data_IF_514699477591
#
_entry.id   IF_514699477591
#
_cell.length_a   1.000
_cell.length_b   1.000
_cell.length_c   1.000
_cell.angle_alpha   90.00
_cell.angle_beta   90.00
_cell.angle_gamma   90.00
#
_symmetry.space_group_name_H-M   'P 1'
#
loop_
_entity.id
_entity.type
_entity.pdbx_description
1 polymer ?
#
# COMPACT_ATOMS: atom_id res chain seq x y z
N UNK A 1 9.41 19.95 5.51
CA UNK A 1 10.46 20.07 4.24
C UNK A 1 11.91 20.68 4.07
N UNK A 2 11.96 21.85 4.97
CA UNK A 2 13.61 21.83 5.43
C UNK A 2 14.66 20.49 5.31
N UNK A 3 14.23 20.05 5.70
CA UNK A 3 14.97 18.44 5.89
C UNK A 3 15.12 17.82 4.59
N UNK A 4 13.74 17.89 4.12
CA UNK A 4 13.55 17.22 2.96
C UNK A 4 13.85 17.81 1.57
N UNK A 5 13.98 19.14 1.59
CA UNK A 5 14.79 20.19 0.52
C UNK A 5 16.63 19.78 0.79
N UNK A 6 17.05 19.82 1.81
CA UNK A 6 18.34 19.92 2.26
C UNK A 6 18.92 18.25 1.66
N UNK A 7 18.22 17.52 1.85
CA UNK A 7 18.50 16.32 1.58
C UNK A 7 18.23 15.56 -0.36
N UNK A 8 18.19 16.90 -0.73
CA UNK A 8 17.39 16.98 -2.37
C UNK A 8 18.84 16.24 -3.44
N UNK A 9 19.87 16.29 -2.82
CA UNK A 9 21.40 15.97 -3.84
C UNK A 9 20.79 14.41 -3.78
N UNK A 10 20.71 13.94 -2.56
CA UNK A 10 20.72 12.51 -2.59
C UNK A 10 19.84 11.97 -3.23
N UNK A 11 18.56 12.62 -3.35
CA UNK A 11 17.10 11.85 -4.30
C UNK A 11 17.86 12.34 -5.69
N UNK A 12 18.09 13.16 -6.27
CA UNK A 12 18.83 13.63 -7.74
C UNK A 12 19.42 12.67 -8.12
N UNK A 13 20.64 12.34 -7.15
CA UNK A 13 21.75 11.12 -7.72
C UNK A 13 21.21 9.78 -7.61
N UNK A 14 19.99 9.78 -6.89
CA UNK A 14 19.40 7.97 -6.66
C UNK A 14 18.18 7.95 -7.48
N UNK A 15 17.38 9.26 -7.88
CA UNK A 15 16.26 9.02 -8.53
C UNK A 15 15.20 8.70 -7.93
N UNK A 16 15.41 8.96 -6.43
CA UNK A 16 14.74 8.84 -5.64
C UNK A 16 13.91 9.95 -4.75
N UNK A 17 13.38 10.66 -3.71
CA UNK A 17 12.46 11.03 -3.36
C UNK A 17 11.85 10.93 -1.75
N UNK A 18 10.63 11.60 -1.67
CA UNK A 18 10.40 11.16 0.07
C UNK A 18 9.06 10.87 -0.28
N UNK A 19 8.83 9.80 0.82
CA UNK A 19 7.73 8.77 0.84
C UNK A 19 6.51 9.49 2.07
N UNK A 20 5.54 9.88 2.03
CA UNK A 20 4.43 10.12 2.55
C UNK A 20 4.00 8.82 3.19
N UNK A 21 4.01 8.66 4.57
CA UNK A 21 3.68 7.05 5.30
C UNK A 21 3.32 7.43 6.79
N UNK A 22 3.07 6.68 7.42
CA UNK A 22 3.04 6.67 8.70
C UNK A 22 2.09 5.53 9.46
N UNK A 23 0.73 6.47 9.96
CA UNK A 23 -0.51 5.64 11.14
C UNK A 23 -1.40 5.55 9.15
N UNK A 24 -1.94 6.77 9.02
CA UNK A 24 -2.28 6.87 7.80
C UNK A 24 -2.81 8.32 7.03
N UNK A 25 -1.87 8.35 6.24
CA UNK A 25 -1.69 9.76 5.72
C UNK A 25 -3.33 10.38 5.35
N UNK A 26 -3.81 9.67 4.90
CA UNK A 26 -5.35 10.33 4.50
C UNK A 26 -6.17 10.89 5.62
N UNK A 27 -5.78 10.68 6.70
CA UNK A 27 -6.06 10.91 8.10
C UNK A 27 -5.84 12.53 8.42
N UNK A 28 -4.69 13.28 7.85
CA UNK A 28 -5.10 14.45 7.78
C UNK A 28 -4.48 15.39 6.41
N UNK A 29 -5.53 15.44 5.81
CA UNK A 29 -5.07 15.20 4.02
C UNK A 29 -4.82 16.46 3.56
N UNK A 30 -5.49 17.89 4.34
CA UNK A 30 -4.72 19.03 4.66
C UNK A 30 -3.60 19.39 4.55
N UNK A 31 -2.84 18.58 5.71
CA UNK A 31 -1.73 18.89 5.98
C UNK A 31 -0.34 18.02 4.83
N UNK A 32 -0.73 16.76 4.85
CA UNK A 32 -0.57 16.19 3.71
C UNK A 32 -0.39 16.16 2.07
N UNK A 33 -1.32 17.24 2.04
CA UNK A 33 -1.31 17.68 0.35
C UNK A 33 -0.54 18.94 0.61
N UNK A 34 -0.63 19.67 1.40
CA UNK A 34 0.54 20.69 1.75
C UNK A 34 1.97 20.68 1.92
N UNK A 35 2.28 19.20 2.15
CA UNK A 35 3.76 18.92 2.24
C UNK A 35 3.74 17.97 0.68
N UNK A 36 2.88 17.36 -0.10
CA UNK A 36 3.41 16.86 -1.38
C UNK A 36 3.77 17.95 -2.08
N UNK A 37 2.60 19.09 -2.03
CA UNK A 37 2.79 20.57 -2.84
C UNK A 37 4.01 20.96 -2.84
N UNK A 38 4.72 21.05 -1.70
CA UNK A 38 5.79 22.05 -1.50
C UNK A 38 7.24 20.60 -2.01
N UNK A 39 7.38 19.66 -1.56
CA UNK A 39 7.71 18.87 -2.45
C UNK A 39 8.02 18.66 -3.87
N UNK A 40 6.91 18.89 -4.54
CA UNK A 40 6.64 18.75 -5.56
C UNK A 40 7.25 20.48 -6.29
N UNK A 41 6.81 21.65 -5.82
CA UNK A 41 7.57 22.82 -6.18
C UNK A 41 8.97 23.06 -5.67
N UNK A 42 9.84 22.02 -5.27
CA UNK A 42 10.77 21.68 -5.00
C UNK A 42 11.58 21.17 -5.91
N UNK A 43 10.79 20.42 -7.09
CA UNK A 43 11.17 19.26 -7.70
C UNK A 43 11.94 17.84 -7.05
N UNK A 44 11.20 17.50 -5.99
CA UNK A 44 11.03 16.41 -5.47
C UNK A 44 10.34 15.44 -6.00
N UNK A 45 10.34 14.26 -6.53
CA UNK A 45 9.43 12.97 -6.72
C UNK A 45 9.09 12.71 -5.60
N UNK A 46 7.59 12.64 -5.21
CA UNK A 46 7.03 11.98 -4.27
C UNK A 46 5.99 10.51 -4.15
N UNK A 47 6.52 10.21 -3.45
CA UNK A 47 5.62 9.08 -3.06
C UNK A 47 4.30 9.00 -1.70
N UNK A 48 3.22 8.15 -1.93
CA UNK A 48 2.50 8.32 -1.25
C UNK A 48 1.81 6.42 -0.68
N UNK A 49 2.12 6.42 0.63
CA UNK A 49 1.75 5.11 1.04
C UNK A 49 0.37 5.27 2.04
N UNK A 50 -0.79 4.42 1.26
CA UNK A 50 -2.14 4.50 2.19
C UNK A 50 -2.90 3.15 1.74
N UNK A 51 -3.62 2.47 2.81
CA UNK A 51 -4.71 1.55 2.51
C UNK A 51 -5.79 2.33 2.06
N UNK A 52 -6.36 3.68 1.72
CA UNK A 52 -6.97 4.48 1.00
C UNK A 52 -8.84 4.10 1.51
N UNK A 53 -8.93 4.28 2.90
CA UNK A 53 -9.58 4.23 3.79
C UNK A 53 -9.76 5.72 3.93
N UNK A 54 -10.31 6.17 3.35
CA UNK A 54 -10.98 7.71 3.36
C UNK A 54 -11.85 8.39 2.24
N UNK A 55 -12.73 9.42 2.35
CA UNK A 55 -13.63 9.56 1.27
C UNK A 55 -12.78 10.25 0.39
N UNK A 56 -13.04 9.48 -1.06
CA UNK A 56 -12.04 10.20 -2.43
C UNK A 56 -11.84 11.74 -2.30
N UNK A 57 -12.49 12.39 -2.14
CA UNK A 57 -11.94 13.58 -2.01
C UNK A 57 -11.18 14.68 -1.15
N UNK A 58 -11.00 13.83 0.47
CA UNK A 58 -9.62 13.53 0.75
C UNK A 58 -8.59 12.90 0.25
N UNK A 59 -8.48 11.58 -0.24
CA UNK A 59 -7.68 10.77 -0.94
C UNK A 59 -7.84 11.52 -2.42
N UNK A 60 -7.88 12.14 -3.33
CA UNK A 60 -8.02 12.85 -4.27
C UNK A 60 -6.73 14.33 -3.90
N UNK A 61 -7.18 14.93 -2.87
CA UNK A 61 -6.62 16.31 -2.55
C UNK A 61 -5.12 16.18 -2.23
N UNK A 62 -4.86 15.09 -1.29
CA UNK A 62 -3.47 14.72 -1.45
C UNK A 62 -2.43 14.02 -2.41
N UNK A 63 -3.58 12.79 -3.77
CA UNK A 63 -2.53 12.06 -4.62
C UNK A 63 -2.89 12.32 -5.83
N UNK A 64 -3.71 13.92 -5.75
CA UNK A 64 -4.09 14.61 -7.42
C UNK A 64 -1.74 14.82 -7.56
N UNK A 65 -1.57 15.79 -6.70
CA UNK A 65 0.01 16.44 -7.27
C UNK A 65 0.78 15.02 -6.43
N UNK A 66 0.69 14.03 -6.23
CA UNK A 66 1.55 12.73 -5.49
C UNK A 66 2.51 12.19 -7.08
N UNK A 67 3.33 11.69 -7.11
CA UNK A 67 3.65 10.88 -8.76
C UNK A 67 3.81 9.35 -8.58
N UNK A 68 4.00 8.80 -6.86
CA UNK A 68 3.66 7.58 -7.14
C UNK A 68 2.48 7.02 -6.14
N UNK A 69 1.48 6.07 -6.13
CA UNK A 69 0.70 6.32 -5.18
C UNK A 69 1.33 4.42 -4.78
N UNK A 70 1.73 4.05 -3.63
CA UNK A 70 1.56 3.02 -2.73
C UNK A 70 0.14 2.47 -2.21
N UNK A 71 -0.59 1.50 -2.93
CA UNK A 71 -1.48 1.51 -2.44
C UNK A 71 -1.73 -0.14 -1.59
N UNK A 72 -2.13 -0.25 -0.34
CA UNK A 72 -2.51 -1.76 0.68
C UNK A 72 -4.11 -2.17 0.29
N UNK A 73 -3.26 -3.07 -0.45
CA UNK A 73 -4.36 -3.95 -0.34
C UNK A 73 -4.44 -5.31 0.60
N UNK A 74 -5.35 -5.57 1.28
CA UNK A 74 -5.03 -6.08 2.56
C UNK A 74 -6.34 -7.67 2.41
N UNK A 75 -7.11 -7.74 1.38
CA UNK A 75 -7.87 -8.31 0.85
C UNK A 75 -9.22 -8.07 0.05
N UNK A 76 -9.91 -9.43 -0.25
CA UNK A 76 -11.07 -9.29 -1.66
C UNK A 76 -12.27 -9.14 -0.95
N UNK A 77 -12.42 -10.39 -0.26
CA UNK A 77 -13.59 -11.11 0.22
C UNK A 77 -13.70 -9.75 1.58
N UNK A 78 -15.07 -9.13 1.50
CA UNK A 78 -15.11 -7.65 2.28
C UNK A 78 -15.49 -8.56 3.91
N UNK A 79 -15.84 -9.66 3.85
CA UNK A 79 -16.39 -10.10 5.45
C UNK A 79 -14.92 -10.36 5.66
N UNK A 80 -14.43 -11.04 5.13
CA UNK A 80 -12.81 -11.40 5.76
C UNK A 80 -12.41 -9.81 6.41
N UNK A 81 -12.01 -8.94 5.43
CA UNK A 81 -11.16 -7.54 5.64
C UNK A 81 -11.66 -7.27 6.55
N UNK A 82 -13.03 -7.38 6.70
CA UNK A 82 -14.08 -6.45 8.05
C UNK A 82 -13.67 -7.29 9.50
N UNK A 83 -13.73 -8.73 9.47
CA UNK A 83 -13.00 -9.45 10.25
C UNK A 83 -11.51 -9.41 11.15
N UNK A 84 -10.66 -8.89 9.70
CA UNK A 84 -9.10 -8.60 10.41
C UNK A 84 -8.70 -7.20 10.69
N UNK A 85 -9.48 -6.01 9.91
CA UNK A 85 -9.57 -5.01 9.61
C UNK A 85 -10.16 -3.99 10.53
N UNK A 86 -11.87 -4.38 10.92
CA UNK A 86 -12.94 -3.15 11.41
C UNK A 86 -13.48 -2.73 10.89
N UNK A 87 -13.39 -2.83 9.03
CA UNK A 87 -13.92 -1.75 8.70
C UNK A 87 -14.41 -2.46 6.69
N UNK A 88 -15.18 -2.67 6.22
CA UNK A 88 -15.16 -2.57 5.00
C UNK A 88 -14.47 -2.26 4.13
N UNK A 89 -14.28 -3.37 2.65
CA UNK A 89 -13.15 -3.02 1.75
C UNK A 89 -13.67 -2.27 0.41
N UNK A 90 -14.82 -2.09 0.61
CA UNK A 90 -15.96 -0.92 -0.45
C UNK A 90 -14.98 0.33 -0.84
N UNK A 91 -15.02 1.02 0.48
CA UNK A 91 -14.45 2.10 -0.18
C UNK A 91 -13.24 2.02 -0.48
N UNK A 92 -12.78 1.54 0.20
CA UNK A 92 -10.78 1.64 -0.28
C UNK A 92 -10.81 0.97 -2.03
N UNK A 93 -11.37 -0.26 -2.46
CA UNK A 93 -11.96 -0.82 -3.69
C UNK A 93 -11.79 0.62 -5.28
N UNK A 94 -13.21 1.39 -4.14
CA UNK A 94 -13.93 2.41 -4.85
C UNK A 94 -12.53 3.29 -5.30
N UNK A 95 -11.96 3.66 -4.36
CA UNK A 95 -11.34 4.97 -4.22
C UNK A 95 -10.11 4.09 -5.27
N UNK A 96 -9.49 2.83 -5.24
CA UNK A 96 -8.22 2.50 -6.14
C UNK A 96 -8.60 2.43 -7.50
N UNK A 97 -9.92 1.96 -7.73
CA UNK A 97 -10.63 2.13 -9.00
C UNK A 97 -10.35 3.69 -9.83
N UNK A 98 -10.97 4.95 -8.65
CA UNK A 98 -11.27 5.86 -9.27
C UNK A 98 -9.38 6.61 -9.39
N UNK A 99 -8.68 6.24 -8.68
CA UNK A 99 -7.58 6.75 -9.07
C UNK A 99 -6.81 6.18 -10.28
N UNK A 100 -6.79 5.27 -10.73
CA UNK A 100 -6.55 4.47 -11.92
C UNK A 100 -7.47 5.37 -13.09
N UNK A 101 -8.86 5.28 -13.05
CA UNK A 101 -9.59 5.97 -13.68
C UNK A 101 -8.98 7.09 -14.30
N UNK A 102 -8.57 8.16 -13.08
CA UNK A 102 -7.49 9.57 -13.11
C UNK A 102 -6.40 9.23 -13.55
N UNK A 103 -5.57 8.27 -14.20
CA UNK A 103 -4.61 8.14 -14.10
C UNK A 103 -3.21 8.23 -13.25
N UNK A 104 -3.16 8.03 -11.96
CA UNK A 104 -2.26 7.75 -11.07
C UNK A 104 -1.26 6.62 -11.81
N UNK A 105 -0.37 6.72 -11.37
CA UNK A 105 0.60 5.72 -11.19
C UNK A 105 0.35 4.98 -10.01
N UNK A 106 -0.03 3.62 -9.78
CA UNK A 106 -0.08 2.94 -8.06
C UNK A 106 0.40 2.04 -8.76
N UNK A 107 1.04 1.31 -7.34
CA UNK A 107 1.48 0.24 -7.30
C UNK A 107 0.66 -0.79 -5.86
N UNK A 108 -0.08 -1.46 -6.26
CA UNK A 108 -1.02 -2.31 -4.97
C UNK A 108 0.44 -3.11 -4.28
N UNK A 109 0.10 -3.14 -3.35
CA UNK A 109 0.84 -3.41 -2.49
C UNK A 109 0.08 -4.45 -1.21
N UNK A 110 0.35 -6.10 -1.24
CA UNK A 110 -0.38 -6.50 -0.46
C UNK A 110 0.56 -7.34 0.58
N UNK A 111 0.35 -6.92 2.15
CA UNK A 111 1.18 -7.51 3.22
C UNK A 111 0.45 -9.18 2.94
N UNK A 112 1.11 -9.90 2.78
CA UNK A 112 0.98 -11.17 3.19
C UNK A 112 0.90 -12.14 4.25
N UNK A 113 -0.22 -12.16 4.80
CA UNK A 113 -0.18 -12.40 6.45
C UNK A 113 -0.79 -13.67 6.50
N UNK A 114 0.44 -14.87 7.23
CA UNK A 114 -0.15 -16.17 6.93
C UNK A 114 -1.52 -16.37 8.17
N UNK A 115 -2.35 -17.84 7.87
CA UNK A 115 -3.86 -17.58 8.59
C UNK A 115 -4.67 -16.79 8.24
N UNK A 116 -4.17 -15.15 7.49
CA UNK A 116 -5.11 -14.23 7.06
C UNK A 116 -5.43 -14.35 5.67
N UNK A 117 -4.42 -13.56 4.65
CA UNK A 117 -4.65 -13.85 3.40
C UNK A 117 -3.36 -14.47 2.33
N UNK A 118 -2.91 -15.49 3.12
CA UNK A 118 -1.74 -15.96 2.40
C UNK A 118 -2.26 -17.42 2.28
N UNK A 119 -3.00 -17.16 0.76
CA UNK A 119 -3.79 -18.68 0.51
C UNK A 119 -3.77 -18.39 -0.83
N UNK A 120 -4.07 -19.29 -1.40
CA UNK A 120 -4.11 -19.03 -2.97
C UNK A 120 -5.21 -18.63 -3.86
N UNK A 121 -6.46 -19.11 -3.02
CA UNK A 121 -7.75 -18.17 -3.58
C UNK A 121 -7.82 -16.91 -3.37
N UNK A 122 -7.21 -15.81 -2.32
CA UNK A 122 -7.29 -14.81 -1.83
C UNK A 122 -6.23 -14.10 -2.75
N UNK A 123 -5.06 -14.61 -3.16
CA UNK A 123 -3.97 -14.15 -3.53
C UNK A 123 -4.71 -13.71 -5.61
N UNK A 124 -5.51 -14.80 -5.92
CA UNK A 124 -5.68 -14.85 -7.55
C UNK A 124 -6.81 -13.69 -6.86
N UNK A 125 -7.38 -13.83 -6.24
CA UNK A 125 -8.84 -12.74 -6.09
C UNK A 125 -8.02 -11.21 -5.89
N UNK A 126 -7.10 -11.15 -5.44
CA UNK A 126 -6.33 -9.58 -5.78
C UNK A 126 -5.88 -9.68 -6.92
N UNK A 127 -4.66 -10.45 -7.65
CA UNK A 127 -4.27 -10.67 -9.34
C UNK A 127 -5.65 -10.39 -10.14
N UNK A 128 -6.53 -11.24 -10.09
CA UNK A 128 -7.79 -11.09 -10.73
C UNK A 128 -8.24 -9.09 -10.81
N UNK A 129 -8.68 -8.89 -9.63
CA UNK A 129 -8.84 -7.54 -8.88
C UNK A 129 -8.22 -6.24 -9.95
N UNK A 130 -6.54 -6.54 -9.53
CA UNK A 130 -5.56 -5.60 -9.81
C UNK A 130 -5.65 -6.07 -11.40
N UNK A 131 -5.45 -7.04 -12.46
CA UNK A 131 -5.68 -6.93 -13.68
C UNK A 131 -6.79 -6.23 -14.76
N UNK A 132 -8.31 -6.65 -13.71
CA UNK A 132 -9.63 -6.02 -13.92
C UNK A 132 -9.98 -4.84 -13.77
N UNK A 133 -9.22 -3.97 -13.04
CA UNK A 133 -8.86 -2.47 -12.70
C UNK A 133 -7.90 -1.51 -13.47
N UNK A 134 -6.74 -2.49 -14.63
CA UNK A 134 -5.77 -1.51 -14.81
C UNK A 134 -4.40 -1.17 -14.18
N UNK A 135 -4.80 -1.77 -12.80
CA UNK A 135 -3.45 -1.88 -11.66
C UNK A 135 -2.65 -2.59 -12.53
N UNK A 136 -1.21 -2.44 -13.24
CA UNK A 136 0.50 -2.64 -14.13
C UNK A 136 1.06 -3.68 -13.15
N UNK A 137 0.97 -3.03 -11.63
CA UNK A 137 2.26 -3.62 -10.74
C UNK A 137 1.59 -4.16 -9.55
N UNK A 138 1.48 -5.36 -8.60
CA UNK A 138 1.35 -6.01 -7.49
C UNK A 138 2.59 -5.83 -6.74
N UNK A 139 3.03 -5.48 -5.86
CA UNK A 139 3.81 -5.86 -4.80
C UNK A 139 3.74 -6.72 -3.90
N UNK A 140 4.65 -7.74 -3.26
CA UNK A 140 4.00 -9.03 -2.24
C UNK A 140 4.73 -8.13 -1.07
N UNK A 141 3.84 -7.75 -0.10
CA UNK A 141 5.28 -7.98 1.27
C UNK A 141 4.82 -9.19 1.99
N UNK A 142 5.76 -9.82 2.22
CA UNK A 142 6.17 -10.80 3.19
C UNK A 142 5.66 -10.58 4.80
N UNK A 143 5.35 -11.01 5.38
CA UNK A 143 4.78 -10.64 7.06
C UNK A 143 6.10 -10.73 7.72
N UNK A 144 6.34 -9.55 8.60
CA UNK A 144 8.02 -9.76 9.12
C UNK A 144 7.41 -9.12 10.72
N UNK A 145 7.59 -9.12 11.83
CA UNK A 145 7.58 -8.98 13.36
C UNK A 145 7.68 -7.28 14.21
N UNK A 146 8.14 -6.97 12.91
CA UNK A 146 8.95 -5.35 12.99
C UNK A 146 8.12 -4.79 13.91
N UNK A 147 6.58 -5.05 13.36
CA UNK A 147 4.90 -3.89 14.13
C UNK A 147 5.12 -3.92 15.58
N UNK A 148 5.43 -5.34 16.11
CA UNK A 148 5.30 -5.81 17.49
C UNK A 148 5.67 -4.53 18.37
N UNK A 149 6.97 -3.58 18.48
CA UNK A 149 7.38 -3.22 19.00
C UNK A 149 6.91 -1.77 18.90
N UNK A 150 6.47 -1.14 18.45
CA UNK A 150 5.37 -0.26 18.09
C UNK A 150 4.17 -0.68 18.77
N UNK A 151 3.20 -1.36 18.49
CA UNK A 151 2.02 -1.81 19.70
C UNK A 151 2.70 -1.75 21.06
N UNK A 152 3.18 -2.53 21.17
CA UNK A 152 4.37 -2.02 22.70
C UNK A 152 4.22 -0.52 23.41
N UNK A 153 4.66 -0.02 22.45
CA UNK A 153 5.25 1.46 22.57
C UNK A 153 3.88 2.18 22.74
N UNK A 154 3.05 1.74 21.76
CA UNK A 154 1.50 2.47 21.94
C UNK A 154 1.05 1.85 23.20
N UNK A 155 1.20 1.19 23.92
CA UNK A 155 0.30 0.35 25.21
C UNK A 155 -0.97 -0.34 24.55
N UNK A 156 -0.75 -0.84 23.07
CA UNK A 156 -2.13 -1.26 22.69
C UNK A 156 -1.96 -3.23 22.01
N UNK A 157 -2.73 -3.60 22.04
CA UNK A 157 -2.25 -5.35 22.07
C UNK A 157 -2.00 -5.53 20.82
N UNK A 158 -1.12 -6.36 20.55
CA UNK A 158 -0.87 -6.83 19.10
C UNK A 158 -2.04 -7.98 18.50
N UNK A 159 -2.27 -8.25 17.78
CA UNK A 159 -3.74 -9.02 17.11
C UNK A 159 -2.64 -10.31 16.29
N UNK A 160 -1.59 -9.69 16.33
CA UNK A 160 -0.97 -11.25 14.95
C UNK A 160 0.11 -11.94 16.14
N UNK A 161 0.13 -11.49 16.97
CA UNK A 161 0.81 -12.22 18.67
C UNK A 161 0.59 -13.79 18.38
N UNK A 162 2.49 -14.09 17.89
CA UNK A 162 2.10 -15.72 17.77
C UNK A 162 2.12 -16.24 16.30
N UNK A 163 1.51 -15.69 15.35
CA UNK A 163 1.84 -15.67 13.92
C UNK A 163 3.39 -15.68 13.59
N UNK A 164 3.85 -16.86 12.86
CA UNK A 164 5.33 -17.51 12.47
C UNK A 164 5.19 -16.56 10.84
N UNK A 165 6.35 -16.37 10.40
CA UNK A 165 6.78 -15.45 9.46
C UNK A 165 6.90 -16.95 8.58
N UNK A 166 6.72 -16.82 7.20
CA UNK A 166 6.86 -18.08 6.39
C UNK A 166 8.15 -17.74 5.99
N UNK A 167 8.50 -18.73 5.46
CA UNK A 167 9.98 -18.86 4.81
C UNK A 167 9.78 -18.60 3.05
N UNK A 168 10.88 -17.49 2.82
CA UNK A 168 11.16 -17.54 0.74
C UNK A 168 10.49 -18.62 -0.07
N UNK A 169 10.92 -19.83 0.92
CA UNK A 169 10.09 -21.14 -0.45
C UNK A 169 8.38 -21.28 0.13
N UNK A 170 8.34 -20.76 1.39
CA UNK A 170 7.17 -21.42 1.33
C UNK A 170 5.93 -20.30 0.62
N UNK A 171 6.53 -19.38 0.58
CA UNK A 171 6.17 -17.91 -0.27
C UNK A 171 5.86 -18.15 -1.91
N UNK A 172 6.70 -18.68 -2.15
CA UNK A 172 7.04 -18.81 -3.68
C UNK A 172 6.38 -19.95 -4.39
N UNK A 173 6.32 -21.22 -3.36
CA UNK A 173 5.20 -22.20 -3.14
C UNK A 173 4.18 -21.85 -3.44
N UNK A 174 3.88 -21.07 -2.46
CA UNK A 174 2.14 -20.10 -2.73
C UNK A 174 1.79 -19.54 -4.02
N UNK A 175 3.04 -18.65 -4.34
CA UNK A 175 2.71 -17.83 -5.61
C UNK A 175 3.10 -18.76 -6.75
N UNK A 176 3.58 -19.94 -6.74
CA UNK A 176 3.42 -20.46 -7.84
C UNK A 176 2.47 -21.23 -8.39
N UNK A 177 1.07 -21.52 -7.81
CA UNK A 177 0.01 -21.87 -7.78
C UNK A 177 -0.89 -20.70 -8.36
N UNK A 178 -0.59 -19.65 -8.22
CA UNK A 178 -1.48 -18.31 -8.60
C UNK A 178 -1.26 -17.81 -10.59
N UNK A 179 -2.21 -17.73 -10.76
CA UNK A 179 -2.11 -17.43 -12.56
C UNK A 179 -2.39 -15.81 -12.13
N UNK A 180 -1.27 -15.17 -12.88
CA UNK A 180 -1.01 -13.91 -12.65
C UNK A 180 -1.25 -13.07 -14.04
N UNK A 181 -2.43 -12.03 -14.39
CA UNK A 181 -2.52 -11.36 -16.02
C UNK A 181 -1.89 -11.08 -16.17
N UNK A 182 -1.26 -11.42 -17.61
CA UNK A 182 -0.42 -10.73 -18.60
C UNK A 182 -0.09 -9.27 -18.66
N UNK A 183 -1.64 -8.76 -17.92
CA UNK A 183 -1.16 -7.00 -17.91
C UNK A 183 -0.62 -6.69 -16.67
N UNK A 184 -0.14 -7.59 -15.87
CA UNK A 184 0.21 -7.60 -14.59
C UNK A 184 1.60 -7.37 -14.14
N UNK A 185 2.52 -6.86 -13.47
CA UNK A 185 3.94 -7.47 -13.02
C UNK A 185 4.06 -7.52 -11.90
N UNK A 186 4.31 -8.55 -11.25
CA UNK A 186 4.07 -9.52 -9.59
C UNK A 186 5.37 -8.90 -9.19
N UNK A 187 5.66 -8.40 -8.27
CA UNK A 187 7.04 -7.89 -7.35
C UNK A 187 7.14 -8.76 -6.01
N UNK A 188 8.31 -9.38 -5.94
CA UNK A 188 8.89 -10.32 -4.76
C UNK A 188 9.62 -9.18 -4.06
N UNK A 189 9.83 -8.65 -2.88
CA UNK A 189 10.84 -8.72 -2.27
C UNK A 189 10.96 -8.51 -0.70
#
# INVERSE_FOLDING_TARGET
MHEAIRDKVFYEGSGGGITLSGGEVLGQPDFAAAIIDAARDSGIHTVVSTCGYSSFENAWKVIENTDLVLFDIKGINPHMHKKHTGVSNELIHNNLKQLIKKGKEVIVRVPLIPEHNANVEEIQAIFDFAGNNGVSTVEILPYHRLGESKYERLSRKYFLEGIKTQSDEEIKNLLSKVSIPKTVKMIYG
#
